data_IF_611239390813
#
_entry.id   IF_611239390813
#
_cell.length_a   1.000
_cell.length_b   1.000
_cell.length_c   1.000
_cell.angle_alpha   90.00
_cell.angle_beta   90.00
_cell.angle_gamma   90.00
#
_symmetry.space_group_name_H-M   'P 1'
#
loop_
_entity.id
_entity.type
_entity.pdbx_description
1 polymer ?
#
# COMPACT_ATOMS: atom_id res chain seq x y z
N UNK A 1 16.54 2.91 -2.79
CA UNK A 1 14.84 2.41 -2.14
C UNK A 1 14.33 1.44 -3.13
N UNK A 2 13.62 2.90 -4.02
CA UNK A 2 12.04 2.41 -4.34
C UNK A 2 12.29 0.80 -5.66
N UNK A 3 13.31 0.91 -6.64
CA UNK A 3 13.67 -0.59 -7.10
C UNK A 3 13.78 -1.96 -6.35
N UNK A 4 14.38 -1.92 -4.75
CA UNK A 4 14.53 -2.61 -4.27
C UNK A 4 13.29 -2.76 -3.16
N UNK A 5 12.12 -2.37 -3.29
CA UNK A 5 11.21 -2.39 -2.64
C UNK A 5 10.25 -3.27 -4.01
N UNK A 6 10.11 -2.51 -4.88
CA UNK A 6 9.39 -3.23 -6.02
C UNK A 6 10.31 -4.83 -6.11
N UNK A 7 11.56 -4.86 -6.48
CA UNK A 7 11.68 -6.36 -6.49
C UNK A 7 11.07 -7.15 -5.02
N UNK A 8 11.27 -6.53 -4.11
CA UNK A 8 10.83 -7.81 -2.92
C UNK A 8 9.49 -7.97 -3.21
N UNK A 9 8.58 -7.15 -3.49
CA UNK A 9 7.31 -7.48 -3.32
C UNK A 9 6.86 -8.31 -4.71
N UNK A 10 7.72 -8.36 -5.72
CA UNK A 10 7.49 -9.13 -6.78
C UNK A 10 8.09 -10.59 -6.75
N UNK A 11 8.57 -10.58 -5.80
CA UNK A 11 9.81 -11.99 -5.76
C UNK A 11 8.32 -13.51 -5.17
N UNK A 12 8.56 -14.09 -5.95
CA UNK A 12 7.43 -15.15 -5.53
C UNK A 12 7.68 -15.63 -4.36
N UNK A 13 8.42 -15.82 -3.59
CA UNK A 13 8.72 -16.29 -2.92
C UNK A 13 8.05 -15.36 -1.00
N UNK A 14 8.31 -13.83 -1.41
CA UNK A 14 7.56 -12.90 -1.18
C UNK A 14 5.78 -12.69 -1.20
N UNK A 15 4.98 -12.96 -2.56
CA UNK A 15 4.14 -13.17 -3.00
C UNK A 15 3.36 -14.36 -2.19
N UNK A 16 4.38 -15.32 -2.03
CA UNK A 16 3.84 -16.83 -1.32
C UNK A 16 3.58 -16.24 0.17
N UNK A 17 4.25 -15.92 0.73
CA UNK A 17 3.95 -15.33 1.96
C UNK A 17 3.18 -14.60 2.50
N UNK A 18 2.79 -13.34 1.48
CA UNK A 18 1.83 -12.46 1.89
C UNK A 18 0.32 -12.99 1.26
N UNK A 19 0.58 -14.41 0.45
CA UNK A 19 -1.24 -14.83 0.10
C UNK A 19 -1.80 -14.15 -1.26
N UNK A 20 -0.64 -13.22 -1.75
CA UNK A 20 -1.20 -12.66 -3.42
C UNK A 20 -1.98 -10.82 -2.54
N UNK A 21 -2.16 -11.07 -1.21
CA UNK A 21 -2.56 -9.74 -0.87
C UNK A 21 -1.50 -8.82 -0.66
N UNK A 22 -1.14 -8.07 -1.34
CA UNK A 22 -0.24 -7.00 -1.17
C UNK A 22 -0.18 -5.86 0.11
N UNK A 23 -1.48 -5.83 0.99
CA UNK A 23 -1.37 -5.22 1.81
C UNK A 23 -2.26 -5.73 3.00
N UNK A 24 -2.80 -5.52 4.18
CA UNK A 24 -3.55 -5.58 5.25
C UNK A 24 -4.82 -5.45 4.63
N UNK A 25 -5.31 -6.70 4.60
CA UNK A 25 -6.61 -6.71 4.40
C UNK A 25 -7.22 -6.93 3.19
N UNK A 26 -5.67 -6.40 2.26
CA UNK A 26 -6.48 -7.33 0.75
C UNK A 26 -7.42 -6.34 0.05
N UNK A 27 -8.09 -6.39 -0.39
CA UNK A 27 -9.61 -5.90 -0.96
C UNK A 27 -10.91 -5.43 -0.16
N UNK A 28 -10.62 -5.79 0.76
CA UNK A 28 -11.20 -5.72 2.09
C UNK A 28 -11.59 -4.27 2.20
N UNK A 29 -9.68 -4.03 2.71
CA UNK A 29 -9.47 -2.73 3.41
C UNK A 29 -9.50 -1.52 1.99
N UNK A 30 -9.41 -1.68 0.49
CA UNK A 30 -9.54 -1.16 -0.67
C UNK A 30 -10.86 -0.70 -0.66
N UNK A 31 -11.96 -1.76 -0.84
CA UNK A 31 -13.27 -1.36 -0.73
C UNK A 31 -13.59 -0.34 0.43
N UNK A 32 -12.80 -0.56 1.88
CA UNK A 32 -13.56 0.43 2.89
C UNK A 32 -12.88 1.85 2.19
N UNK A 33 -11.50 1.94 2.01
CA UNK A 33 -11.02 2.91 1.17
C UNK A 33 -11.55 3.98 0.41
N UNK A 34 -12.25 3.32 -0.31
CA UNK A 34 -13.21 3.77 -1.54
C UNK A 34 -14.34 3.98 -0.99
N UNK A 35 -15.15 3.43 0.02
CA UNK A 35 -16.05 4.14 0.76
C UNK A 35 -16.29 5.38 1.16
N UNK A 36 -14.88 5.30 2.05
CA UNK A 36 -14.57 6.19 2.83
C UNK A 36 -14.80 8.24 2.34
N UNK A 37 -13.92 7.69 1.02
CA UNK A 37 -13.77 8.90 -0.15
C UNK A 37 -15.11 9.00 -1.01
N UNK A 38 -15.81 7.94 -0.72
CA UNK A 38 -17.28 8.25 -1.74
C UNK A 38 -17.24 8.19 -2.98
N UNK A 39 -16.55 7.22 -3.71
CA UNK A 39 -16.03 6.88 -4.93
C UNK A 39 -17.73 6.48 -5.94
N UNK A 40 -17.56 7.48 -6.93
CA UNK A 40 -18.71 7.00 -7.74
C UNK A 40 -18.60 6.85 -8.99
N UNK A 41 -19.31 6.01 -9.46
CA UNK A 41 -19.65 5.39 -10.94
C UNK A 41 -19.55 6.99 -12.22
N UNK A 42 -18.31 6.58 -13.02
CA UNK A 42 -17.93 7.63 -13.88
C UNK A 42 -17.07 8.72 -13.24
N UNK A 43 -16.80 9.03 -12.03
CA UNK A 43 -15.71 9.63 -11.54
C UNK A 43 -14.30 8.93 -12.09
N UNK A 44 -13.02 10.03 -12.49
CA UNK A 44 -11.62 9.77 -12.67
C UNK A 44 -11.02 9.51 -11.28
N UNK A 45 -10.51 8.11 -11.11
CA UNK A 45 -9.66 7.23 -10.02
C UNK A 45 -8.20 7.74 -10.43
N UNK A 46 -7.33 8.06 -9.61
CA UNK A 46 -6.21 8.09 -9.62
C UNK A 46 -5.54 7.11 -8.74
N UNK A 47 -4.60 5.78 -8.65
CA UNK A 47 -4.43 4.72 -8.17
C UNK A 47 -2.54 4.94 -8.00
N UNK A 48 -1.79 5.61 -7.17
CA UNK A 48 -1.05 5.63 -6.68
C UNK A 48 -0.11 4.42 -6.05
N UNK A 49 1.09 4.36 -6.87
CA UNK A 49 1.65 3.15 -6.83
C UNK A 49 0.98 1.63 -7.00
N UNK A 50 -0.34 1.94 -8.26
CA UNK A 50 -0.67 0.48 -8.10
C UNK A 50 -0.34 -0.99 -8.22
N UNK A 51 1.26 -1.20 -8.32
CA UNK A 51 1.46 -2.46 -8.20
C UNK A 51 0.80 -3.32 -9.59
N UNK A 52 0.65 -4.55 -9.05
CA UNK A 52 -0.13 -4.64 -10.39
C UNK A 52 -1.52 -4.66 -10.92
N UNK A 53 -2.29 -4.14 -10.02
CA UNK A 53 -3.41 -2.86 -10.56
C UNK A 53 -5.13 -3.66 -10.03
N UNK A 54 -4.80 -4.45 -8.70
CA UNK A 54 -5.78 -4.79 -8.12
C UNK A 54 -6.69 -4.01 -7.70
N UNK A 55 -6.23 -2.97 -7.02
CA UNK A 55 -7.12 -1.67 -6.50
C UNK A 55 -7.96 -1.16 -7.97
N UNK A 56 -7.27 -0.34 -8.95
CA UNK A 56 -7.94 0.34 -10.08
C UNK A 56 -9.05 -0.45 -10.55
N UNK A 57 -8.78 -2.04 -10.91
CA UNK A 57 -9.08 -3.19 -11.51
C UNK A 57 -10.68 -3.25 -11.05
N UNK A 58 -10.28 -3.39 -9.15
CA UNK A 58 -11.48 -3.42 -8.70
C UNK A 58 -12.05 -2.44 -8.14
N UNK A 59 -11.91 -1.29 -7.96
CA UNK A 59 -12.78 -0.10 -8.64
C UNK A 59 -13.35 -0.11 -9.81
N UNK A 60 -13.17 -0.14 -11.01
CA UNK A 60 -13.75 -0.09 -12.09
C UNK A 60 -14.72 -0.89 -11.99
N UNK A 61 -14.48 -2.46 -11.95
CA UNK A 61 -15.66 -3.51 -11.89
C UNK A 61 -16.63 -3.54 -11.20
N UNK A 62 -16.47 -2.58 -9.68
CA UNK A 62 -17.47 -2.89 -8.75
C UNK A 62 -18.48 -1.58 -8.73
N UNK A 63 -17.90 -0.52 -9.12
CA UNK A 63 -18.13 1.20 -8.94
C UNK A 63 -18.26 1.16 -9.68
N UNK A 64 -17.67 1.09 -11.37
CA UNK A 64 -18.25 1.87 -12.36
C UNK A 64 -17.02 2.77 -12.85
N UNK A 65 -16.47 3.31 -11.77
CA UNK A 65 -15.16 4.48 -11.82
C UNK A 65 -14.16 4.37 -13.31
N UNK A 66 -13.62 5.11 -14.00
CA UNK A 66 -12.78 5.33 -14.91
C UNK A 66 -11.17 5.46 -13.93
N UNK A 67 -10.43 4.18 -14.02
CA UNK A 67 -9.31 4.29 -13.13
C UNK A 67 -7.98 4.27 -13.99
N UNK A 68 -6.98 5.21 -13.42
CA UNK A 68 -5.79 5.10 -14.20
C UNK A 68 -4.57 4.68 -13.19
N UNK A 69 -3.76 4.07 -12.86
CA UNK A 69 -3.16 3.34 -12.00
C UNK A 69 -1.08 4.42 -12.41
N UNK A 70 -0.91 4.19 -11.58
CA UNK A 70 0.53 4.65 -12.01
C UNK A 70 1.41 4.14 -11.04
N UNK A 71 2.72 3.33 -11.65
CA UNK A 71 3.50 2.59 -10.98
C UNK A 71 5.03 2.83 -11.79
N UNK A 72 6.11 2.75 -10.95
CA UNK A 72 7.33 2.72 -10.90
C UNK A 72 8.02 1.69 -11.80
N UNK A 73 7.60 0.46 -11.39
CA UNK A 73 8.30 -0.68 -12.19
C UNK A 73 7.33 -0.72 -13.39
N UNK A 74 7.92 -0.72 -14.59
CA UNK A 74 7.51 -1.30 -15.99
C UNK A 74 6.75 -3.13 -15.57
N UNK A 75 7.39 -3.55 -15.50
CA UNK A 75 7.12 -4.79 -15.00
C UNK A 75 5.50 -4.84 -14.35
N UNK A 76 5.27 -4.41 -13.58
CA UNK A 76 4.54 -4.47 -12.41
C UNK A 76 3.25 -3.44 -13.41
N UNK A 77 3.85 -2.49 -14.71
CA UNK A 77 2.58 -2.09 -15.35
C UNK A 77 1.90 -2.73 -16.73
N UNK A 78 3.04 -3.91 -17.29
CA UNK A 78 2.91 -4.58 -17.65
C UNK A 78 1.74 -6.00 -17.24
N UNK A 79 2.13 -6.29 -16.08
CA UNK A 79 1.00 -7.47 -15.30
C UNK A 79 0.05 -6.92 -14.84
N UNK A 80 -0.31 -5.31 -14.40
CA UNK A 80 -1.44 -4.66 -14.46
C UNK A 80 -2.50 -4.81 -15.71
N UNK A 81 -1.51 -4.12 -16.65
CA UNK A 81 -2.68 -4.06 -18.15
C UNK A 81 -2.91 -5.13 -18.19
N UNK A 82 -2.27 -6.63 -18.03
CA UNK A 82 -2.63 -7.81 -18.67
C UNK A 82 -3.92 -8.41 -17.83
N UNK A 83 -3.83 -7.74 -16.73
CA UNK A 83 -5.06 -8.28 -15.75
C UNK A 83 -6.43 -7.24 -16.04
N UNK A 84 -6.29 -5.89 -16.38
CA UNK A 84 -7.69 -4.89 -17.01
C UNK A 84 -8.11 -5.77 -18.24
N UNK A 85 -6.97 -6.03 -18.89
CA UNK A 85 -7.43 -6.71 -20.17
C UNK A 85 -8.12 -7.91 -20.14
N UNK A 86 -7.71 -9.08 -19.33
CA UNK A 86 -8.24 -10.46 -18.88
C UNK A 86 -9.38 -10.18 -18.33
N UNK A 87 -10.25 -8.86 -17.64
CA UNK A 87 -11.02 -8.97 -17.09
C UNK A 87 -11.90 -7.87 -18.04
N UNK A 88 -11.92 -7.65 -19.13
CA UNK A 88 -12.75 -6.96 -19.79
C UNK A 88 -12.48 -5.49 -20.04
N UNK A 89 -11.94 -4.77 -19.34
CA UNK A 89 -12.19 -3.70 -18.46
C UNK A 89 -10.79 -2.14 -19.06
N UNK A 90 -10.56 -3.15 -20.39
CA UNK A 90 -9.33 -1.92 -20.94
C UNK A 90 -9.71 -0.54 -21.35
N UNK A 91 -11.11 -0.44 -21.69
CA UNK A 91 -11.92 0.98 -22.11
C UNK A 91 -11.99 1.68 -20.62
N UNK A 92 -12.07 0.85 -19.51
CA UNK A 92 -11.80 1.49 -18.26
C UNK A 92 -11.36 1.88 -17.22
N UNK A 93 -9.49 0.91 -17.77
CA UNK A 93 -8.79 0.83 -16.77
C UNK A 93 -7.28 1.12 -17.25
N UNK A 94 -6.36 2.24 -17.43
CA UNK A 94 -5.11 2.30 -17.80
C UNK A 94 -3.78 2.04 -16.87
N UNK A 95 -2.77 1.67 -17.36
CA UNK A 95 -1.57 1.84 -16.55
C UNK A 95 -0.66 2.74 -17.34
N UNK A 96 0.15 3.65 -16.61
CA UNK A 96 1.24 4.17 -16.75
C UNK A 96 2.40 3.69 -16.04
N UNK A 97 3.51 3.67 -16.17
CA UNK A 97 4.93 3.89 -15.73
C UNK A 97 5.13 5.19 -15.53
N UNK A 98 5.34 5.39 -14.56
CA UNK A 98 5.76 6.83 -13.58
C UNK A 98 6.30 7.06 -12.59
N UNK A 99 6.50 8.03 -11.91
CA UNK A 99 7.13 8.18 -10.54
C UNK A 99 6.21 9.40 -9.66
N UNK A 100 5.84 9.01 -8.95
CA UNK A 100 4.67 9.94 -8.12
C UNK A 100 5.25 11.39 -7.55
N UNK A 101 6.15 11.03 -7.62
CA UNK A 101 7.10 12.89 -7.12
C UNK A 101 6.55 13.76 -8.70
N UNK A 102 6.51 12.99 -9.97
CA UNK A 102 6.48 13.97 -11.06
C UNK A 102 5.04 13.47 -11.90
N UNK A 103 3.91 13.37 -11.46
CA UNK A 103 2.57 12.90 -12.29
C UNK A 103 2.66 12.94 -13.54
N UNK A 104 2.29 12.95 -14.44
CA UNK A 104 2.16 13.29 -16.28
C UNK A 104 0.67 13.41 -16.50
N UNK A 105 0.21 14.28 -15.23
CA UNK A 105 -1.39 14.60 -15.50
C UNK A 105 -1.61 16.41 -15.53
N UNK A 106 -2.28 16.66 -16.09
CA UNK A 106 -2.77 18.34 -15.73
C UNK A 106 -3.54 18.12 -14.76
N UNK A 107 -3.58 19.65 -14.16
CA UNK A 107 -4.36 19.80 -12.99
C UNK A 107 -5.95 19.87 -12.80
N UNK A 108 -5.87 19.05 -12.07
CA UNK A 108 -7.54 18.97 -11.39
C UNK A 108 -7.68 17.73 -12.28
N UNK A 109 -6.61 16.68 -12.82
CA UNK A 109 -7.50 15.83 -13.83
C UNK A 109 -8.46 14.48 -12.71
N UNK A 110 -8.23 14.53 -11.85
CA UNK A 110 -8.90 13.48 -11.62
C UNK A 110 -9.55 14.14 -10.44
N UNK A 111 -11.18 13.10 -9.68
CA UNK A 111 -11.98 13.03 -8.87
C UNK A 111 -11.44 12.53 -7.40
N UNK A 112 -10.92 11.68 -7.52
CA UNK A 112 -10.52 10.94 -6.42
C UNK A 112 -9.09 10.22 -6.83
N UNK A 113 -8.27 10.25 -5.55
CA UNK A 113 -7.23 9.23 -5.50
C UNK A 113 -6.84 8.13 -4.42
N UNK A 114 -6.30 7.48 -4.83
CA UNK A 114 -6.00 6.08 -3.74
C UNK A 114 -4.33 5.89 -3.75
N UNK A 115 -3.70 5.35 -2.82
CA UNK A 115 -2.01 5.25 -2.56
C UNK A 115 -2.24 4.27 -1.37
N UNK A 116 -1.95 3.20 -1.71
CA UNK A 116 -2.13 1.94 -0.74
C UNK A 116 -0.49 1.13 -0.24
N UNK A 117 -0.85 1.17 1.15
CA UNK A 117 0.85 0.55 0.93
C UNK A 117 2.18 1.29 0.56
N UNK A 118 2.14 2.08 0.09
CA UNK A 118 3.00 2.78 -0.51
C UNK A 118 3.49 3.97 -0.06
N UNK A 119 3.10 5.28 0.54
CA UNK A 119 3.66 6.35 0.99
C UNK A 119 4.34 6.44 1.79
N UNK A 120 4.33 5.67 2.99
CA UNK A 120 5.94 5.27 3.69
C UNK A 120 7.16 5.05 3.01
N UNK A 121 7.48 4.31 1.56
CA UNK A 121 7.99 3.95 1.05
C UNK A 121 8.68 5.14 0.22
N UNK A 122 8.05 6.18 -0.11
CA UNK A 122 7.94 7.21 -0.73
C UNK A 122 9.50 8.30 -0.40
N UNK A 123 10.71 8.00 -1.05
CA UNK A 123 11.32 9.26 -0.64
C UNK A 123 11.34 10.68 -0.49
N UNK A 124 9.95 11.00 -1.20
CA UNK A 124 10.10 12.51 -1.13
C UNK A 124 8.19 12.09 -0.40
N UNK A 125 7.80 11.89 0.28
CA UNK A 125 6.13 12.25 0.52
C UNK A 125 5.64 13.28 0.47
N UNK A 126 6.35 14.77 0.43
CA UNK A 126 5.87 15.86 0.10
C UNK A 126 5.60 16.25 -1.11
N UNK A 127 6.44 15.82 -2.17
CA UNK A 127 6.59 16.32 -3.81
C UNK A 127 5.35 15.31 -4.12
N UNK A 128 5.40 14.07 -3.52
CA UNK A 128 4.31 12.95 -4.07
C UNK A 128 2.96 13.38 -3.10
N UNK A 129 2.69 13.82 -2.32
CA UNK A 129 1.38 14.70 -1.65
C UNK A 129 1.25 16.37 -2.32
N UNK A 130 2.14 16.61 -2.59
CA UNK A 130 2.18 17.78 -3.63
C UNK A 130 1.01 17.96 -5.22
N UNK A 131 1.99 16.86 -5.76
CA UNK A 131 1.80 16.08 -7.26
C UNK A 131 0.07 15.67 -6.69
N UNK A 132 -0.55 14.89 -5.72
CA UNK A 132 -1.66 14.48 -5.78
C UNK A 132 -2.87 15.66 -5.26
N UNK A 133 -2.17 16.73 -4.46
CA UNK A 133 -2.85 17.80 -4.87
C UNK A 133 -3.37 18.73 -5.71
N UNK A 134 -2.13 18.60 -6.84
CA UNK A 134 -2.00 18.98 -7.60
C UNK A 134 -2.87 18.62 -9.12
N UNK A 135 -2.75 17.56 -8.98
CA UNK A 135 -3.78 16.37 -10.14
C UNK A 135 -4.71 16.06 -9.70
N UNK A 136 -5.51 16.58 -8.05
CA UNK A 136 -7.42 16.04 -7.87
C UNK A 136 -7.61 17.24 -8.15
N UNK A 137 -8.76 17.79 -8.77
CA UNK A 137 -9.98 18.93 -8.97
C UNK A 137 -10.49 19.26 -7.60
N UNK A 138 -10.87 20.65 -7.30
CA UNK A 138 -10.96 21.37 -6.26
C UNK A 138 -12.27 20.61 -5.78
N UNK A 139 -12.80 20.42 -4.23
CA UNK A 139 -13.51 19.37 -3.45
C UNK A 139 -12.87 17.26 -4.17
N UNK A 140 -11.96 17.35 -4.96
CA UNK A 140 -11.33 16.01 -4.92
C UNK A 140 -10.88 15.28 -3.40
N UNK A 141 -11.38 13.61 -3.51
CA UNK A 141 -10.85 13.26 -2.51
C UNK A 141 -9.39 11.98 -2.50
N UNK A 142 -8.98 12.18 -1.35
CA UNK A 142 -7.47 10.97 -1.28
C UNK A 142 -7.74 10.27 -0.14
N UNK A 143 -7.60 8.66 -0.22
CA UNK A 143 -7.59 7.36 0.37
C UNK A 143 -6.03 7.44 0.73
N UNK A 144 -5.27 7.36 1.90
CA UNK A 144 -3.99 6.58 2.19
C UNK A 144 -4.42 5.38 2.85
N UNK A 145 -3.80 4.67 2.44
CA UNK A 145 -3.88 3.70 4.05
C UNK A 145 -2.34 3.03 4.16
N UNK A 146 -2.45 2.78 5.33
CA UNK A 146 -0.40 2.80 5.26
C UNK A 146 0.12 1.92 6.25
N UNK A 147 0.84 1.28 6.97
CA UNK A 147 1.28 0.91 8.21
C UNK A 147 2.04 2.20 9.14
N UNK A 148 1.18 2.15 10.06
CA UNK A 148 1.55 3.32 11.17
C UNK A 148 2.51 2.59 12.32
N UNK A 149 3.23 2.90 12.58
CA UNK A 149 4.63 2.76 13.68
C UNK A 149 5.44 3.91 14.56
N UNK A 150 4.88 3.68 15.94
CA UNK A 150 5.72 4.17 16.76
C UNK A 150 7.45 3.94 17.06
N UNK A 151 8.01 4.24 16.51
CA UNK A 151 9.45 3.68 16.90
C UNK A 151 10.24 4.10 17.75
N UNK A 152 9.55 4.58 18.57
CA UNK A 152 10.10 4.55 20.45
C UNK A 152 9.78 3.57 21.03
N UNK A 153 8.42 2.73 20.44
CA UNK A 153 7.70 1.56 21.01
C UNK A 153 8.02 0.38 20.61
N UNK A 154 8.52 0.43 19.26
CA UNK A 154 8.93 -0.70 18.37
C UNK A 154 10.08 -1.72 18.95
N UNK A 155 10.03 -3.03 19.74
CA UNK A 155 11.00 -3.67 19.77
C UNK A 155 12.22 -3.86 18.82
N UNK A 156 13.73 -3.20 19.96
CA UNK A 156 14.66 -3.22 18.64
C UNK A 156 14.99 -4.04 17.75
N UNK A 157 14.49 -5.78 18.00
CA UNK A 157 14.70 -6.55 16.46
C UNK A 157 14.30 -5.65 15.25
N UNK A 158 12.69 -5.51 15.35
CA UNK A 158 12.03 -5.08 14.51
C UNK A 158 12.40 -3.58 13.82
N UNK A 159 13.07 -2.48 14.79
CA UNK A 159 13.48 -1.66 14.20
C UNK A 159 14.75 -1.88 12.98
N UNK A 160 15.75 -2.95 13.89
CA UNK A 160 16.93 -2.92 12.97
C UNK A 160 16.48 -3.79 11.36
N UNK A 161 15.41 -4.58 11.61
CA UNK A 161 15.17 -5.50 10.50
C UNK A 161 14.26 -4.45 9.15
N UNK A 162 13.33 -3.20 10.70
CA UNK A 162 12.82 -2.58 9.62
C UNK A 162 13.62 -2.04 8.16
N UNK A 163 14.63 -1.76 8.25
CA UNK A 163 15.40 -1.04 7.40
C UNK A 163 15.26 -1.91 6.13
N UNK A 164 15.34 -2.70 6.24
CA UNK A 164 14.75 -3.61 4.87
C UNK A 164 13.63 -4.32 4.67
N UNK A 165 12.81 -4.25 5.21
CA UNK A 165 10.90 -4.26 5.17
C UNK A 165 10.58 -2.52 4.92
N UNK A 166 10.55 -2.32 3.62
CA UNK A 166 9.93 -0.55 3.25
C UNK A 166 9.24 0.06 3.98
N UNK A 167 8.35 -0.61 3.92
CA UNK A 167 6.97 -0.16 3.89
C UNK A 167 6.85 0.32 6.10
N UNK A 168 7.10 -0.57 6.70
CA UNK A 168 7.47 -0.08 7.90
C UNK A 168 8.45 0.73 8.85
N UNK A 169 10.00 0.01 8.10
CA UNK A 169 11.08 1.68 8.09
C UNK A 169 10.92 2.71 8.56
N UNK A 170 9.95 3.18 7.45
CA UNK A 170 9.47 4.15 7.18
C UNK A 170 8.09 4.68 7.17
N UNK A 171 7.61 4.28 7.58
CA UNK A 171 6.01 4.04 8.68
C UNK A 171 6.17 5.28 9.48
N UNK A 172 5.04 6.00 9.55
CA UNK A 172 5.27 6.88 10.75
C UNK A 172 3.85 6.57 11.63
N UNK A 173 3.89 7.51 12.93
CA UNK A 173 2.62 7.31 13.77
C UNK A 173 1.50 8.05 12.56
N UNK A 174 0.23 8.00 13.19
CA UNK A 174 -0.74 8.18 12.84
C UNK A 174 -1.22 9.97 12.51
N UNK A 175 -0.73 10.59 13.60
CA UNK A 175 -0.34 11.89 13.46
C UNK A 175 0.38 12.34 12.51
N UNK A 176 1.74 12.18 12.70
CA UNK A 176 2.80 11.84 11.09
C UNK A 176 2.16 11.64 10.17
N UNK A 177 1.48 11.14 9.74
CA UNK A 177 0.50 10.95 8.36
C UNK A 177 -0.08 11.93 8.59
N UNK A 178 -1.37 12.80 9.37
CA UNK A 178 -1.98 13.86 9.24
C UNK A 178 -1.36 14.90 8.85
N UNK A 179 0.02 15.35 9.87
CA UNK A 179 0.66 16.57 10.05
C UNK A 179 1.68 16.66 8.21
N UNK A 180 1.61 15.55 7.45
CA UNK A 180 1.83 15.33 6.36
C UNK A 180 1.29 15.65 5.70
N UNK A 181 -0.21 15.24 5.73
CA UNK A 181 -1.37 15.69 4.40
C UNK A 181 -1.42 17.53 4.46
N UNK A 182 -1.71 17.58 6.29
CA UNK A 182 -2.26 18.75 6.49
C UNK A 182 -0.55 19.96 5.88
N UNK A 183 -0.06 19.96 5.93
CA UNK A 183 1.93 20.45 5.45
C UNK A 183 1.30 20.52 3.85
N UNK A 184 1.06 19.52 3.24
CA UNK A 184 0.43 19.47 1.63
C UNK A 184 -0.99 19.83 1.18
N UNK A 185 -1.20 21.03 2.23
CA UNK A 185 -2.46 21.25 2.03
C UNK A 185 -3.73 20.70 1.73
N UNK A 186 -3.88 19.13 2.12
CA UNK A 186 -5.41 18.66 2.43
C UNK A 186 -5.98 18.77 3.42
N UNK A 187 -6.92 18.94 3.51
CA UNK A 187 -8.39 18.72 4.57
C UNK A 187 -8.22 17.23 4.83
N UNK A 188 -7.88 17.05 6.17
CA UNK A 188 -7.74 15.74 6.48
C UNK A 188 -9.19 15.60 7.34
N UNK A 189 -10.27 14.58 7.06
CA UNK A 189 -11.33 14.40 6.75
C UNK A 189 -11.13 13.04 7.87
N UNK A 190 -10.84 11.92 7.97
CA UNK A 190 -10.77 10.96 8.97
C UNK A 190 -9.79 10.32 9.01
N UNK A 191 -9.07 9.35 10.12
CA UNK A 191 -8.24 8.19 10.64
C UNK A 191 -9.26 7.33 10.65
N UNK A 192 -9.11 5.91 9.93
CA UNK A 192 -9.75 5.13 10.92
C UNK A 192 -8.85 3.94 10.42
N UNK A 193 -8.70 3.42 12.00
CA UNK A 193 -7.65 1.91 12.38
C UNK A 193 -8.08 0.92 11.77
N UNK A 194 -7.45 0.18 11.43
CA UNK A 194 -7.32 -1.40 10.23
C UNK A 194 -6.36 -2.14 11.27
N UNK A 195 -6.18 -2.30 12.26
CA UNK A 195 -5.15 -2.97 13.03
C UNK A 195 -5.42 -4.41 13.20
N UNK A 196 -6.89 -5.01 13.28
CA UNK A 196 -6.98 -6.13 12.88
C UNK A 196 -6.70 -6.72 11.25
N UNK A 197 -6.50 -5.87 10.55
CA UNK A 197 -6.30 -6.56 9.39
C UNK A 197 -4.34 -6.84 8.95
N UNK A 198 -4.11 -5.99 9.68
CA UNK A 198 -2.74 -5.83 9.85
C UNK A 198 -2.15 -7.17 10.98
N UNK A 199 -2.97 -7.66 12.44
CA UNK A 199 -2.98 -8.84 12.77
C UNK A 199 -3.06 -9.97 12.19
N UNK A 200 -4.39 -9.66 10.90
CA UNK A 200 -4.72 -11.11 10.58
C UNK A 200 -4.10 -11.45 9.76
N UNK A 201 -3.07 -10.06 8.70
CA UNK A 201 -1.73 -10.76 7.54
C UNK A 201 -0.89 -11.10 8.37
N UNK A 202 -0.39 -10.48 10.07
CA UNK A 202 0.64 -11.30 10.28
C UNK A 202 0.49 -12.68 11.18
N UNK A 203 -0.59 -13.00 11.05
CA UNK A 203 -0.95 -14.47 11.88
C UNK A 203 -0.90 -15.69 10.49
N UNK A 204 -1.42 -14.81 9.47
CA UNK A 204 -1.40 -15.94 8.45
C UNK A 204 0.43 -16.32 7.92
N UNK A 205 1.06 -14.91 7.80
CA UNK A 205 2.42 -14.88 7.85
C UNK A 205 3.15 -15.98 8.59
N UNK A 206 2.91 -15.83 9.97
CA UNK A 206 3.33 -16.88 10.91
C UNK A 206 3.04 -18.40 10.53
N UNK A 207 1.83 -18.39 10.37
CA UNK A 207 1.20 -20.04 9.69
C UNK A 207 2.03 -20.34 8.89
N UNK A 208 2.34 -19.66 7.47
CA UNK A 208 2.92 -20.28 6.62
C UNK A 208 4.48 -20.45 6.84
N UNK A 209 5.06 -19.29 7.41
CA UNK A 209 6.54 -19.87 7.80
C UNK A 209 6.58 -20.84 8.93
N UNK A 210 5.32 -21.22 9.88
CA UNK A 210 5.21 -22.46 10.23
C UNK A 210 5.26 -24.08 9.43
N UNK A 211 3.89 -23.65 8.65
CA UNK A 211 4.03 -25.05 7.78
C UNK A 211 4.97 -24.90 6.69
N UNK A 212 6.06 -24.07 6.61
CA UNK A 212 6.97 -24.40 5.25
C UNK A 212 8.10 -24.73 6.45
N UNK A 213 8.50 -25.06 7.60
CA UNK A 213 9.27 -25.49 8.37
C UNK A 213 8.91 -27.19 8.67
N UNK A 214 8.15 -27.31 8.99
CA UNK A 214 7.04 -28.44 8.90
C UNK A 214 7.21 -29.34 7.55
N UNK A 215 7.65 -28.57 6.73
CA UNK A 215 7.72 -29.42 5.17
C UNK A 215 9.35 -29.54 4.88
N UNK A 216 10.19 -29.35 5.90
CA UNK A 216 11.17 -29.12 5.66
C UNK A 216 11.93 -28.27 4.02
N UNK A 217 11.16 -27.28 4.06
CA UNK A 217 11.66 -25.62 2.74
C UNK A 217 12.99 -25.27 3.82
N UNK A 218 14.02 -25.71 3.56
CA UNK A 218 15.15 -25.08 4.03
C UNK A 218 15.06 -23.48 3.76
N UNK A 219 16.26 -22.75 4.04
CA UNK A 219 16.12 -21.35 3.89
C UNK A 219 15.97 -21.19 2.86
N UNK A 220 14.74 -20.40 2.38
CA UNK A 220 13.93 -19.58 1.34
C UNK A 220 15.30 -19.35 0.70
N UNK A 221 16.04 -19.78 -0.19
CA UNK A 221 17.16 -19.66 -0.58
C UNK A 221 17.30 -17.95 -1.62
N UNK A 222 16.68 -17.22 -1.36
CA UNK A 222 16.81 -15.92 -1.52
C UNK A 222 16.30 -14.94 -0.95
N UNK A 223 15.85 -15.30 0.56
CA UNK A 223 15.43 -14.46 1.28
C UNK A 223 16.41 -13.55 1.99
N UNK A 224 16.60 -12.39 2.33
CA UNK A 224 17.82 -12.03 3.62
C UNK A 224 17.74 -12.11 5.10
N UNK A 225 17.05 -13.30 5.33
CA UNK A 225 16.67 -13.65 6.68
C UNK A 225 16.61 -14.97 6.77
N UNK A 226 16.83 -16.03 7.55
CA UNK A 226 16.95 -17.40 8.12
C UNK A 226 15.11 -17.63 7.98
N UNK A 227 14.28 -18.82 8.19
CA UNK A 227 13.24 -19.08 8.23
C UNK A 227 12.89 -19.07 9.77
N UNK A 228 14.14 -19.26 10.96
CA UNK A 228 14.03 -18.84 12.00
C UNK A 228 13.96 -17.32 12.40
N UNK A 229 14.56 -16.65 11.86
CA UNK A 229 14.45 -15.18 11.74
C UNK A 229 13.12 -14.64 11.33
N UNK A 230 12.32 -15.35 10.42
CA UNK A 230 11.68 -14.50 9.50
C UNK A 230 10.25 -14.88 10.76
N UNK A 231 9.88 -15.96 11.19
CA UNK A 231 9.48 -16.35 11.92
C UNK A 231 9.67 -15.38 13.47
N UNK A 232 10.52 -15.07 13.86
CA UNK A 232 10.91 -14.02 15.48
C UNK A 232 10.03 -12.87 14.98
N UNK A 233 11.03 -12.82 13.91
CA UNK A 233 10.29 -11.33 13.07
C UNK A 233 8.77 -11.16 13.33
N UNK A 234 8.26 -11.43 12.55
CA UNK A 234 6.96 -12.13 12.27
C UNK A 234 5.70 -11.70 13.37
N UNK A 235 6.62 -12.66 15.02
CA UNK A 235 5.79 -13.10 15.96
C UNK A 235 5.96 -11.68 16.77
N UNK A 236 7.09 -10.87 16.58
CA UNK A 236 7.57 -9.71 17.23
C UNK A 236 6.41 -8.60 16.33
N UNK A 237 6.37 -8.56 15.40
CA UNK A 237 5.66 -7.63 14.70
C UNK A 237 3.71 -8.09 15.07
N UNK A 238 3.13 -8.91 15.14
CA UNK A 238 2.01 -9.36 16.08
C UNK A 238 2.05 -8.66 17.25
N UNK A 239 3.12 -9.10 18.38
CA UNK A 239 3.35 -8.38 19.40
C UNK A 239 3.03 -6.78 19.60
N UNK A 240 3.67 -6.00 18.26
CA UNK A 240 3.97 -4.65 18.13
C UNK A 240 2.65 -4.49 18.08
N UNK A 241 1.75 -5.07 17.47
CA UNK A 241 0.80 -4.78 16.54
C UNK A 241 -0.09 -4.94 18.02
N UNK A 242 0.02 -5.78 18.56
CA UNK A 242 -1.66 -6.44 19.52
C UNK A 242 -1.17 -5.23 20.85
N UNK A 243 0.41 -4.27 21.06
CA UNK A 243 0.45 -3.32 21.85
C UNK A 243 0.21 -2.46 21.46
N UNK A 244 -0.17 -1.86 20.06
CA UNK A 244 -0.36 -0.75 19.25
C UNK A 244 0.92 0.16 19.04
N UNK A 245 2.24 -0.07 19.21
CA UNK A 245 3.38 0.65 18.61
C UNK A 245 3.44 0.31 16.89
N UNK A 246 2.63 -1.13 16.74
CA UNK A 246 2.87 -1.05 14.77
C UNK A 246 1.68 -1.06 14.54
N UNK A 247 0.68 -0.94 13.68
CA UNK A 247 -0.64 -1.09 13.13
C UNK A 247 -0.65 -0.51 11.79
N UNK A 248 -2.29 -0.44 11.20
CA UNK A 248 -2.01 -0.09 9.70
C UNK A 248 -3.90 0.94 9.50
N UNK A 249 -3.37 2.15 9.14
CA UNK A 249 -4.70 2.87 8.59
C UNK A 249 -5.04 3.44 7.92
N UNK A 250 -6.17 3.88 7.68
CA UNK A 250 -7.09 4.67 6.37
C UNK A 250 -7.18 6.00 6.78
N UNK A 251 -6.39 6.78 6.14
CA UNK A 251 -6.70 8.39 5.75
C UNK A 251 -7.28 8.90 4.68
N UNK A 252 -8.20 9.87 4.77
CA UNK A 252 -9.23 10.37 3.97
C UNK A 252 -8.98 11.82 3.79
N UNK A 253 -8.41 12.31 2.95
CA UNK A 253 -8.53 13.64 2.64
C UNK A 253 -9.44 14.70 1.94
N UNK A 254 -9.53 16.12 1.83
CA UNK A 254 -9.81 16.68 0.65
C UNK A 254 -9.56 17.69 0.02
N UNK A 255 -9.29 18.15 -0.96
CA UNK A 255 -8.66 19.10 -1.92
C UNK A 255 -9.25 20.46 -1.50
#
# INVERSE_FOLDING_TARGET
MRQACAATYSSPAVQWLLGGELHPGGERTTRRALELIGLRSGERLLDVASGTGTSAILAARELGCLATGIEYSAESVRTAQAAADAAGLCDRVGFIQSDADDLPFDDGSFDTALCECSLSTFSHKELALAELHRVLRPGGRLAISDVTADHDRLPKPLGQVMAHVACVGSALPERGYEDLLSEAAFEVLACERCDHEAAAMAERIIDRLRGARVLGFGDVAEAAFSLDEALELASLAAEAIAEGSLGYAIFTAGR
#
